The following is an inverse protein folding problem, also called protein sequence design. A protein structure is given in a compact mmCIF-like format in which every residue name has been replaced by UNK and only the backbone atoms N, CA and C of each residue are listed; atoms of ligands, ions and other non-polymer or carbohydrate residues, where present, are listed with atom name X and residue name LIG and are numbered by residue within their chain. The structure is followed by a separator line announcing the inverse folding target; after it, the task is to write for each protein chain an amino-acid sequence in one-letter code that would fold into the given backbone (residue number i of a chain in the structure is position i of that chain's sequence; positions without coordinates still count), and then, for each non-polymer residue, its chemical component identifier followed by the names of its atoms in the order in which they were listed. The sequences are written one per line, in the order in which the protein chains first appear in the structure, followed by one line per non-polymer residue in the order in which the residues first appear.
data_IF_473417209877
#
_entry.id   IF_473417209877
#
_cell.length_a   1.000
_cell.length_b   1.000
_cell.length_c   1.000
_cell.angle_alpha   90.00
_cell.angle_beta   90.00
_cell.angle_gamma   90.00
#
_symmetry.space_group_name_H-M   'P 1'
#
loop_
_entity.id
_entity.type
_entity.pdbx_description
1 polymer ?
#
# COMPACT_ATOMS: atom_id res chain seq x y z
N UNK A 1 3.98 -13.16 7.55
CA UNK A 1 5.00 -13.07 8.52
C UNK A 1 4.64 -13.58 9.89
N UNK A 2 3.40 -13.87 10.65
CA UNK A 2 2.86 -13.26 11.83
C UNK A 2 3.79 -12.58 12.63
N UNK A 3 4.31 -11.38 11.94
CA UNK A 3 5.31 -10.67 13.07
C UNK A 3 6.75 -11.37 13.20
N UNK A 4 7.25 -12.72 12.42
CA UNK A 4 8.84 -13.07 12.49
C UNK A 4 9.69 -12.44 12.14
N UNK A 5 10.52 -11.64 12.60
CA UNK A 5 11.90 -10.83 12.45
C UNK A 5 12.97 -11.76 10.95
N UNK A 6 12.69 -13.48 11.81
CA UNK A 6 13.87 -14.32 10.83
C UNK A 6 12.94 -14.27 9.65
N UNK A 7 11.42 -14.60 9.68
CA UNK A 7 10.65 -15.18 8.19
C UNK A 7 11.07 -13.49 7.06
N UNK A 8 10.97 -12.72 8.17
CA UNK A 8 11.36 -10.95 7.05
C UNK A 8 12.52 -11.07 6.76
N UNK A 9 13.18 -10.85 7.83
CA UNK A 9 15.27 -11.07 6.94
C UNK A 9 15.18 -12.08 5.31
N UNK A 10 14.65 -13.08 6.02
CA UNK A 10 15.18 -14.27 4.67
C UNK A 10 14.23 -13.89 3.28
N UNK A 11 13.21 -12.99 3.64
CA UNK A 11 12.52 -12.57 2.02
C UNK A 11 13.34 -11.41 1.93
N UNK A 12 13.95 -10.71 2.73
CA UNK A 12 14.54 -9.27 2.15
C UNK A 12 16.00 -9.93 1.85
N UNK A 13 16.55 -10.78 2.26
CA UNK A 13 18.00 -11.27 1.49
C UNK A 13 18.05 -12.07 0.20
N UNK A 14 16.36 -12.35 0.23
CA UNK A 14 16.09 -13.23 -1.71
C UNK A 14 16.07 -11.85 -2.53
N UNK A 15 16.19 -10.51 -2.17
CA UNK A 15 16.34 -9.54 -2.85
C UNK A 15 15.39 -9.35 -4.00
N UNK A 16 13.72 -9.15 -3.38
CA UNK A 16 12.98 -9.32 -4.22
C UNK A 16 12.93 -7.93 -4.59
N UNK A 17 12.56 -7.65 -6.08
CA UNK A 17 11.72 -6.29 -6.92
C UNK A 17 11.22 -5.59 -6.30
N UNK A 18 10.14 -6.39 -5.24
CA UNK A 18 8.94 -5.64 -4.85
C UNK A 18 9.04 -6.44 -3.33
N UNK A 19 8.82 -6.07 -2.12
CA UNK A 19 8.27 -6.18 -0.86
C UNK A 19 6.85 -6.07 -1.02
N UNK A 20 5.57 -6.56 -1.07
CA UNK A 20 4.34 -6.47 -1.03
C UNK A 20 3.68 -6.83 0.05
N UNK A 21 2.96 -6.34 1.13
CA UNK A 21 2.32 -5.89 2.48
C UNK A 21 1.26 -5.43 2.53
N UNK A 22 -0.09 -5.63 2.14
CA UNK A 22 -0.98 -5.03 2.26
C UNK A 22 -1.44 -4.59 3.55
N UNK A 23 -2.01 -3.15 3.74
CA UNK A 23 -3.09 -3.20 5.20
C UNK A 23 -4.02 -3.60 4.57
N UNK A 24 -5.08 -3.71 3.46
CA UNK A 24 -6.51 -4.23 3.28
C UNK A 24 -7.69 -3.11 3.47
N UNK A 25 -7.67 -2.25 4.72
CA UNK A 25 -8.52 -1.50 5.25
C UNK A 25 -7.71 -0.87 6.11
N UNK A 26 -8.88 0.01 6.77
CA UNK A 26 -8.59 1.50 7.88
C UNK A 26 -8.91 0.62 9.44
N UNK A 27 -7.72 0.85 10.23
CA UNK A 27 -7.81 0.57 11.34
C UNK A 27 -9.02 0.18 12.23
N UNK A 28 -9.99 0.55 12.15
CA UNK A 28 -11.44 0.80 13.11
C UNK A 28 -12.16 -0.51 12.13
N UNK A 29 -11.80 -1.26 11.17
CA UNK A 29 -12.64 -2.20 10.55
C UNK A 29 -11.81 -3.13 10.11
N UNK A 30 -10.50 -3.42 10.78
CA UNK A 30 -9.30 -4.70 10.78
C UNK A 30 -10.00 -5.47 11.44
N UNK A 31 -11.13 -5.37 12.63
CA UNK A 31 -11.76 -6.70 13.15
C UNK A 31 -12.70 -7.38 12.57
N UNK A 32 -12.87 -7.17 11.51
CA UNK A 32 -14.29 -7.12 10.70
C UNK A 32 -13.96 -7.62 9.10
N UNK A 33 -12.89 -7.30 8.78
CA UNK A 33 -12.64 -7.00 7.53
C UNK A 33 -10.97 -8.46 7.36
N UNK A 34 -10.51 -8.65 8.53
CA UNK A 34 -9.58 -8.83 8.24
C UNK A 34 -9.07 -9.59 9.88
N UNK A 35 -9.82 -10.39 10.43
CA UNK A 35 -10.24 -11.57 11.70
C UNK A 35 -8.53 -12.03 11.69
N UNK A 36 -8.18 -11.61 12.70
CA UNK A 36 -6.81 -12.06 13.84
C UNK A 36 -5.50 -11.44 12.73
N UNK A 37 -5.61 -10.15 12.19
CA UNK A 37 -4.62 -9.48 12.33
C UNK A 37 -4.24 -8.32 12.36
N UNK A 38 -3.21 -7.31 12.54
CA UNK A 38 -3.22 -5.96 13.29
C UNK A 38 -2.46 -4.94 12.22
N UNK A 39 -3.43 -4.22 12.62
CA UNK A 39 -3.32 -2.81 11.15
C UNK A 39 -1.39 -2.41 11.81
N UNK A 40 -1.48 -2.29 13.05
CA UNK A 40 -0.04 -1.72 13.39
C UNK A 40 1.12 -2.81 13.24
N UNK A 41 0.51 -4.06 12.75
CA UNK A 41 1.62 -4.95 13.00
C UNK A 41 2.41 -5.08 11.25
N UNK A 42 0.92 -5.09 10.23
CA UNK A 42 1.09 -4.82 8.73
C UNK A 42 2.14 -3.20 8.73
N UNK A 43 1.78 -2.44 9.14
CA UNK A 43 3.62 -0.95 9.27
C UNK A 43 4.20 -0.88 9.88
N UNK A 44 4.42 -1.80 10.76
CA UNK A 44 5.79 -2.56 11.23
C UNK A 44 6.47 -3.21 10.70
N UNK A 45 5.69 -3.88 9.84
CA UNK A 45 6.63 -4.74 8.77
C UNK A 45 7.08 -4.13 7.70
N UNK A 46 6.27 -2.89 6.93
CA UNK A 46 6.92 -2.02 6.16
C UNK A 46 7.90 -1.61 6.54
N UNK A 47 7.73 -0.74 7.63
CA UNK A 47 9.07 0.02 8.63
C UNK A 47 10.40 -0.83 8.44
N UNK A 48 9.93 -2.24 9.30
CA UNK A 48 11.08 -2.87 9.32
C UNK A 48 11.90 -3.56 8.25
N UNK A 49 11.15 -3.49 6.68
CA UNK A 49 11.53 -4.22 5.85
C UNK A 49 12.45 -3.22 4.87
N UNK A 50 12.17 -1.90 5.27
CA UNK A 50 12.73 -0.65 4.99
C UNK A 50 14.17 -0.25 5.37
N UNK A 51 14.10 -0.43 7.07
CA UNK A 51 15.38 -0.41 7.76
C UNK A 51 16.41 -1.11 7.19
N UNK A 52 16.12 -2.72 6.83
CA UNK A 52 16.94 -3.55 6.77
C UNK A 52 17.46 -3.71 5.59
N UNK A 53 16.68 -2.94 4.38
CA UNK A 53 17.08 -2.89 3.05
C UNK A 53 16.27 -1.83 2.94
N UNK A 54 17.17 -0.36 2.62
CA UNK A 54 16.95 1.25 2.51
C UNK A 54 16.14 1.34 0.97
N UNK A 55 17.09 0.70 -0.20
CA UNK A 55 16.92 0.18 -1.44
C UNK A 55 15.38 -0.36 -1.76
N UNK A 56 15.10 -1.37 -0.90
CA UNK A 56 14.12 -2.35 -1.49
C UNK A 56 12.24 -1.48 -1.59
N UNK A 57 12.14 -1.63 -2.71
CA UNK A 57 10.66 -0.98 -3.31
C UNK A 57 9.64 -1.80 -2.54
N UNK A 58 9.30 -0.97 -1.66
CA UNK A 58 8.11 -1.62 -0.46
C UNK A 58 6.57 -1.42 -0.71
N UNK A 59 5.43 -1.90 -1.27
CA UNK A 59 4.32 -1.76 -1.40
C UNK A 59 3.06 -2.32 -1.06
N UNK A 60 2.04 -0.93 -0.93
CA UNK A 60 0.93 -1.90 0.03
C UNK A 60 -0.56 -1.47 -0.57
N UNK A 61 -1.44 -2.07 -0.26
CA UNK A 61 -2.82 -2.40 -0.97
C UNK A 61 -3.65 -1.94 0.21
N UNK A 62 -5.11 -0.99 -0.35
CA UNK A 62 -6.22 -0.66 0.28
C UNK A 62 -7.33 -1.27 -0.41
N UNK A 63 -8.17 -1.65 0.44
CA UNK A 63 -9.57 -2.08 -0.25
C UNK A 63 -10.73 -1.29 0.10
N UNK A 64 -11.39 -0.66 -0.69
CA UNK A 64 -12.71 0.53 -0.67
C UNK A 64 -13.49 0.05 -0.74
N UNK A 65 -14.72 0.26 0.04
CA UNK A 65 -15.80 -0.06 0.14
C UNK A 65 -17.04 -1.07 1.13
N UNK A 66 -16.09 -0.99 1.90
CA UNK A 66 -16.54 -1.24 3.39
C UNK A 66 -17.43 -0.67 4.52
N UNK A 67 -16.91 0.79 3.94
CA UNK A 67 -17.74 2.18 5.24
C UNK A 67 -16.73 2.76 5.64
N UNK A 68 -15.63 3.05 5.68
CA UNK A 68 -14.78 3.66 5.69
C UNK A 68 -14.87 5.09 5.62
N UNK A 69 -14.94 5.99 5.96
CA UNK A 69 -15.07 7.60 6.16
C UNK A 69 -13.94 7.87 5.46
N UNK A 70 -14.03 9.31 4.72
CA UNK A 70 -12.76 9.50 3.35
C UNK A 70 -11.76 9.89 4.49
N UNK A 71 -12.03 10.78 5.31
CA UNK A 71 -10.32 11.35 6.16
C UNK A 71 -9.91 10.17 7.11
N UNK A 72 -11.03 8.99 7.16
CA UNK A 72 -9.79 7.20 7.81
C UNK A 72 -9.20 6.99 6.95
N UNK A 73 -9.30 6.85 5.61
CA UNK A 73 -8.77 6.67 4.63
C UNK A 73 -7.62 7.11 3.99
N UNK A 74 -7.69 8.72 4.17
CA UNK A 74 -6.95 9.61 3.85
C UNK A 74 -5.61 9.40 5.57
N UNK A 75 -5.75 9.34 6.11
CA UNK A 75 -5.20 8.53 7.28
C UNK A 75 -4.12 7.49 7.21
N UNK A 76 -5.09 6.28 6.56
CA UNK A 76 -4.48 5.13 6.22
C UNK A 76 -3.15 5.57 5.09
N UNK A 77 -3.42 5.95 4.24
CA UNK A 77 -2.59 6.66 3.25
C UNK A 77 -1.52 7.26 3.73
N UNK A 78 -1.66 8.33 5.08
CA UNK A 78 -0.93 9.16 5.42
C UNK A 78 0.56 8.17 6.56
N UNK A 79 -0.55 6.94 7.44
CA UNK A 79 -0.01 5.95 7.83
C UNK A 79 1.41 5.08 7.04
N UNK A 80 0.57 4.98 6.42
CA UNK A 80 1.75 4.13 5.41
C UNK A 80 2.98 4.75 4.46
N UNK A 81 2.64 6.72 4.57
CA UNK A 81 3.82 7.28 4.12
C UNK A 81 5.10 7.40 4.93
N UNK A 82 4.23 7.97 6.16
CA UNK A 82 5.01 7.16 7.31
C UNK A 82 6.17 6.14 7.71
N UNK A 83 5.37 5.24 7.21
CA UNK A 83 7.00 3.71 7.07
C UNK A 83 7.44 3.82 5.94
N UNK A 84 7.25 5.23 5.04
CA UNK A 84 7.92 5.11 3.54
C UNK A 84 8.10 4.01 2.75
N UNK A 85 6.37 3.67 2.33
CA UNK A 85 5.75 2.65 1.80
C UNK A 85 5.87 3.68 0.04
N UNK A 86 6.67 2.98 -0.42
CA UNK A 86 6.66 3.41 -2.19
C UNK A 86 5.65 3.27 -3.23
N UNK A 87 4.83 2.61 -2.92
CA UNK A 87 3.68 2.44 -4.37
C UNK A 87 2.50 1.93 -3.41
N UNK A 88 1.39 2.50 -3.63
CA UNK A 88 0.52 2.75 -2.83
C UNK A 88 -0.89 1.77 -4.08
N UNK A 89 -2.01 0.97 -3.25
CA UNK A 89 -2.69 0.80 -4.70
C UNK A 89 -4.24 0.43 -3.91
N UNK A 90 -4.80 1.18 -4.76
CA UNK A 90 -6.18 1.39 -4.33
C UNK A 90 -7.59 0.65 -5.29
N UNK A 91 -8.11 0.29 -4.64
CA UNK A 91 -9.22 -1.12 -5.26
C UNK A 91 -10.56 -0.96 -4.84
N UNK A 92 -11.35 -1.19 -5.03
CA UNK A 92 -12.81 -1.71 -5.01
C UNK A 92 -13.29 -3.39 -4.71
N UNK A 93 -13.93 -3.00 -3.32
CA UNK A 93 -14.31 -4.51 -3.13
C UNK A 93 -15.36 -4.45 -3.96
N UNK A 94 -15.14 -6.09 -3.89
CA UNK A 94 -16.16 -6.76 -4.77
C UNK A 94 -16.59 -7.90 -4.20
N UNK A 95 -17.89 -7.91 -3.33
CA UNK A 95 -18.65 -8.91 -2.24
C UNK A 95 -18.66 -10.69 -3.46
N UNK A 96 -17.92 -11.25 -3.05
CA UNK A 96 -17.31 -12.61 -3.75
C UNK A 96 -18.64 -13.38 -3.71
N UNK A 97 -19.42 -13.27 -2.11
CA UNK A 97 -20.26 -14.10 -2.05
C UNK A 97 -21.43 -13.39 -0.96
N UNK A 98 -22.51 -13.92 -0.84
CA UNK A 98 -23.82 -13.61 0.57
C UNK A 98 -22.99 -13.66 1.63
N UNK A 99 -22.09 -14.46 1.87
CA UNK A 99 -21.53 -14.89 3.38
C UNK A 99 -20.44 -13.78 3.73
N UNK A 100 -19.86 -13.22 2.67
CA UNK A 100 -18.76 -12.05 2.73
C UNK A 100 -19.52 -10.67 3.06
N UNK A 101 -18.69 -9.86 3.47
CA UNK A 101 -19.18 -8.42 4.31
C UNK A 101 -20.08 -7.61 3.11
N UNK A 102 -21.06 -7.06 3.58
CA UNK A 102 -21.95 -6.39 2.63
C UNK A 102 -20.79 -5.56 2.03
N UNK A 103 -21.08 -4.67 0.42
CA UNK A 103 -20.83 -3.72 0.21
C UNK A 103 -21.49 -2.37 0.49
N UNK A 104 -20.96 -1.63 1.44
CA UNK A 104 -21.29 -0.18 1.85
C UNK A 104 -21.22 1.26 0.63
N UNK A 105 -19.76 1.44 0.30
CA UNK A 105 -19.90 2.48 -0.95
C UNK A 105 -19.85 1.82 -2.20
N UNK A 106 -19.96 1.75 -3.28
CA UNK A 106 -18.84 1.93 -4.63
C UNK A 106 -18.63 3.07 -4.74
N UNK A 107 -17.09 3.53 -4.89
CA UNK A 107 -16.54 4.43 -5.30
C UNK A 107 -16.15 5.07 -6.77
N UNK A 108 -16.57 5.94 -7.14
CA UNK A 108 -16.68 6.89 -8.28
C UNK A 108 -15.65 6.65 -9.33
N UNK A 109 -15.53 6.76 -10.39
CA UNK A 109 -14.07 6.74 -10.87
C UNK A 109 -13.48 8.07 -10.31
N UNK A 110 -13.88 8.82 -10.48
CA UNK A 110 -13.50 10.44 -10.30
C UNK A 110 -13.15 10.52 -8.40
N UNK A 111 -13.63 9.83 -8.02
CA UNK A 111 -13.21 9.48 -6.54
C UNK A 111 -11.89 8.82 -6.41
N UNK A 112 -11.60 7.74 -6.85
CA UNK A 112 -10.30 7.13 -7.17
C UNK A 112 -9.38 7.61 -7.88
N UNK A 113 -9.95 8.71 -9.07
CA UNK A 113 -8.79 10.12 -9.77
C UNK A 113 -8.41 10.46 -8.53
N UNK A 114 -9.19 11.29 -7.94
CA UNK A 114 -9.38 12.19 -6.60
C UNK A 114 -7.95 11.73 -5.14
N UNK A 115 -8.39 9.96 -5.01
CA UNK A 115 -7.16 9.38 -4.22
C UNK A 115 -5.98 9.27 -5.10
N UNK A 116 -5.95 9.12 -6.24
CA UNK A 116 -4.47 9.10 -6.54
C UNK A 116 -3.82 10.57 -6.76
N UNK A 117 -4.70 11.41 -6.75
CA UNK A 117 -3.65 12.63 -7.06
C UNK A 117 -3.52 12.81 -5.08
N UNK A 118 -4.00 12.58 -4.66
CA UNK A 118 -4.11 12.66 -3.06
C UNK A 118 -2.48 11.98 -3.02
N UNK A 119 -2.52 10.94 -3.37
CA UNK A 119 -1.51 10.14 -2.70
C UNK A 119 0.05 10.26 -3.11
N UNK A 120 -0.14 10.89 -4.66
CA UNK A 120 0.84 11.54 -5.08
C UNK A 120 1.28 13.04 -4.22
N UNK A 121 0.51 13.47 -4.14
CA UNK A 121 1.07 14.48 -2.97
C UNK A 121 1.48 14.39 -2.07
N UNK A 122 0.98 12.97 -1.80
CA UNK A 122 1.29 12.43 -0.45
C UNK A 122 3.15 12.08 -0.36
N UNK A 123 3.34 12.02 -1.63
CA UNK A 123 5.06 11.86 -1.97
C UNK A 123 4.79 9.68 -1.73
N UNK A 124 4.16 9.60 -2.33
CA UNK A 124 3.86 7.82 -2.95
C UNK A 124 4.34 8.10 -4.66
N UNK A 125 5.35 6.89 -4.50
CA UNK A 125 6.57 7.52 -5.89
C UNK A 125 5.55 6.63 -7.30
N UNK A 126 4.61 5.47 -6.47
CA UNK A 126 3.67 5.43 -7.81
C UNK A 126 2.30 5.25 -7.11
N UNK A 127 1.19 5.11 -7.48
CA UNK A 127 -0.02 4.96 -7.28
C UNK A 127 -1.10 4.72 -8.07
N UNK A 128 -1.58 3.18 -7.82
CA UNK A 128 -2.57 3.15 -9.23
C UNK A 128 -3.61 2.79 -8.14
N UNK A 129 -4.68 3.76 -8.63
CA UNK A 129 -6.00 3.61 -8.36
C UNK A 129 -7.47 3.38 -9.30
N UNK A 130 -8.78 2.54 -8.85
CA UNK A 130 -9.38 2.26 -9.65
C UNK A 130 -10.15 0.86 -9.26
N UNK A 131 -11.55 1.13 -10.19
CA UNK A 131 -12.24 -0.11 -9.32
C UNK A 131 -12.23 -1.26 -9.41
N UNK A 132 -10.84 -1.46 -10.73
CA UNK A 132 -10.51 -3.25 -10.71
C UNK A 132 -8.94 -3.53 -10.41
N UNK A 133 -8.95 -2.40 -9.75
CA UNK A 133 -7.39 -2.33 -9.34
C UNK A 133 -7.37 -3.85 -8.44
N UNK A 134 -6.01 -4.33 -8.46
CA UNK A 134 -5.34 -5.12 -7.61
C UNK A 134 -4.23 -5.15 -7.26
N UNK A 135 -3.77 -5.75 -5.84
CA UNK A 135 -2.45 -5.90 -5.53
C UNK A 135 -1.37 -5.69 -6.97
N UNK A 136 -1.56 -7.38 -7.32
CA UNK A 136 -0.44 -7.71 -8.41
C UNK A 136 -0.59 -6.99 -9.95
N UNK A 137 -1.85 -5.73 -9.86
CA UNK A 137 -1.48 -5.38 -11.06
C UNK A 137 -0.60 -4.48 -11.00
N UNK A 138 0.30 -4.98 -12.25
CA UNK A 138 1.09 -4.41 -12.93
C UNK A 138 2.53 -4.30 -12.51
N UNK A 139 3.09 -5.15 -11.65
CA UNK A 139 4.08 -5.38 -10.51
C UNK A 139 5.23 -4.64 -10.72
N UNK A 140 5.32 -5.59 -12.05
CA UNK A 140 6.90 -5.58 -12.84
C UNK A 140 7.26 -3.84 -13.13
N UNK A 141 6.31 -3.43 -13.57
CA UNK A 141 6.48 -2.07 -14.57
C UNK A 141 6.24 -0.82 -13.49
N UNK A 142 5.40 -1.14 -12.35
CA UNK A 142 5.96 -0.32 -10.68
C UNK A 142 7.13 -0.18 -10.17
N UNK A 143 7.85 -1.62 -10.32
CA UNK A 143 9.06 -1.64 -10.36
C UNK A 143 10.09 -1.07 -10.67
N UNK A 144 10.17 -0.91 -11.83
CA UNK A 144 11.04 -0.35 -12.89
C UNK A 144 10.72 1.18 -12.91
N UNK A 145 9.56 2.03 -12.60
CA UNK A 145 9.56 3.49 -12.14
C UNK A 145 9.74 3.92 -11.14
N UNK A 146 9.38 3.04 -9.99
CA UNK A 146 10.10 3.98 -8.97
C UNK A 146 11.82 3.51 -8.87
N UNK A 147 11.92 2.50 -9.22
CA UNK A 147 13.94 2.47 -9.44
C UNK A 147 14.48 3.84 -9.66
N UNK A 148 13.36 4.20 -11.43
CA UNK A 148 14.06 5.12 -12.11
C UNK A 148 14.09 6.58 -11.53
N UNK A 149 12.94 6.77 -10.79
CA UNK A 149 12.26 7.78 -9.90
C UNK A 149 13.78 8.29 -8.78
N UNK A 150 13.74 7.21 -8.42
CA UNK A 150 15.02 7.03 -7.21
C UNK A 150 16.43 7.29 -7.61
N UNK A 151 16.79 6.96 -8.80
CA UNK A 151 17.70 7.85 -9.39
C UNK A 151 18.25 8.95 -9.99
N UNK A 152 16.78 9.39 -10.65
CA UNK A 152 16.69 10.69 -10.86
C UNK A 152 16.86 12.03 -9.75
N UNK A 153 16.47 11.44 -8.63
CA UNK A 153 15.96 12.55 -7.16
C UNK A 153 17.36 12.21 -6.69
N UNK A 154 18.53 11.79 -6.85
CA UNK A 154 19.64 11.44 -6.41
C UNK A 154 20.72 12.16 -6.98
N UNK A 155 20.67 12.06 -8.72
CA UNK A 155 21.88 13.01 -9.23
C UNK A 155 21.27 14.50 -9.16
N UNK A 156 19.95 15.24 -8.81
CA UNK A 156 19.76 16.05 -8.73
C UNK A 156 20.10 17.09 -7.19
N UNK A 157 20.03 16.07 -6.36
CA UNK A 157 21.09 16.02 -5.07
C UNK A 157 22.31 16.62 -4.86
N UNK A 158 22.73 15.77 -6.06
CA UNK A 158 24.56 15.49 -6.16
C UNK A 158 24.57 16.80 -6.97
N UNK A 159 24.15 17.81 -7.36
CA UNK A 159 24.18 19.15 -8.38
C UNK A 159 24.29 20.46 -7.46
N UNK A 160 23.57 20.10 -6.41
CA UNK A 160 23.17 21.03 -5.42
C UNK A 160 24.00 21.58 -4.29
#
# INVERSE_FOLDING_TARGET
FRGSKAALRAVVEAEPAILNHNVETIPRLYREVRPGSHYERSLDLLARARRMAPELVTKSGVIVGFGEAWQELLQTMADLREVDCDILTLGQYLRPSHAHLPIMKYYTPEEFGELKAIGEGMGFKHVESGPLVRSSYHARGQAEEVSRKRESGRTELCRS
#
